data_IF_502247871751
#
_entry.id   IF_502247871751
#
_cell.length_a   1.000
_cell.length_b   1.000
_cell.length_c   1.000
_cell.angle_alpha   90.00
_cell.angle_beta   90.00
_cell.angle_gamma   90.00
#
_symmetry.space_group_name_H-M   'P 1'
#
loop_
_entity.id
_entity.type
_entity.pdbx_description
1 polymer ?
#
# COMPACT_ATOMS: atom_id res chain seq x y z
N UNK A 1 4.94 -3.60 2.91
CA UNK A 1 4.74 -3.53 1.06
C UNK A 1 3.39 -3.98 0.94
N UNK A 2 2.49 -2.67 0.23
CA UNK A 2 1.56 -3.08 -0.13
C UNK A 2 1.21 -2.98 -2.05
N UNK A 3 0.30 -3.92 -2.22
CA UNK A 3 -0.49 -4.08 -3.47
C UNK A 3 -1.36 -4.05 -3.71
N UNK A 4 -1.83 -3.28 -4.91
CA UNK A 4 -3.01 -2.82 -5.22
C UNK A 4 -3.32 -3.28 -6.69
N UNK A 5 -4.30 -3.20 -6.99
CA UNK A 5 -5.53 -3.40 -7.99
C UNK A 5 -5.87 -2.24 -8.36
N UNK A 6 -5.89 -1.44 -9.53
CA UNK A 6 -6.62 -0.59 -10.16
C UNK A 6 -7.19 -1.00 -11.49
N UNK A 7 -8.75 -1.37 -11.75
CA UNK A 7 -9.31 -1.70 -13.16
C UNK A 7 -9.85 -1.07 -13.48
N UNK A 8 -10.26 -0.25 -14.57
CA UNK A 8 -10.83 0.92 -15.37
C UNK A 8 -12.21 1.12 -14.77
N UNK A 9 -11.68 2.83 -14.27
CA UNK A 9 -12.67 3.32 -13.71
C UNK A 9 -12.88 3.04 -12.46
N UNK A 10 -12.41 2.33 -11.61
CA UNK A 10 -11.99 1.89 -10.59
C UNK A 10 -11.09 2.57 -9.36
N UNK A 11 -11.54 2.81 -8.25
CA UNK A 11 -10.90 2.59 -7.53
C UNK A 11 -9.47 2.10 -7.12
N UNK A 12 -8.45 2.28 -6.01
CA UNK A 12 -7.21 1.39 -5.56
C UNK A 12 -8.12 0.07 -4.87
N UNK A 13 -7.84 -1.05 -4.91
CA UNK A 13 -8.41 -2.19 -4.62
C UNK A 13 -6.91 -3.12 -3.58
N UNK A 14 -7.14 -2.85 -1.83
CA UNK A 14 -5.85 -3.72 -1.83
C UNK A 14 -6.02 -5.40 -2.24
N UNK A 15 -4.83 -5.79 -2.51
CA UNK A 15 -4.92 -7.32 -2.81
C UNK A 15 -3.79 -7.97 -1.71
N UNK A 16 -2.85 -7.38 -1.34
CA UNK A 16 -1.39 -7.84 -0.57
C UNK A 16 -1.57 -7.05 0.56
N UNK A 17 -0.61 -7.35 1.45
CA UNK A 17 0.12 -6.54 2.41
C UNK A 17 1.55 -7.49 3.25
N UNK A 18 2.39 -6.86 3.21
CA UNK A 18 4.05 -7.57 3.98
C UNK A 18 4.48 -6.53 4.85
N UNK A 19 4.17 -6.66 6.11
CA UNK A 19 4.69 -5.94 7.03
C UNK A 19 6.24 -5.69 6.84
N UNK A 20 6.36 -7.14 7.52
CA UNK A 20 8.17 -7.09 7.83
C UNK A 20 8.50 -7.81 6.65
N UNK A 21 10.08 -8.10 6.42
CA UNK A 21 10.66 -8.26 5.95
C UNK A 21 10.74 -9.90 6.22
N UNK A 22 11.29 -11.07 5.54
CA UNK A 22 10.94 -12.57 5.70
C UNK A 22 9.46 -13.23 6.24
N UNK A 23 8.55 -11.69 6.57
CA UNK A 23 7.85 -12.62 6.72
C UNK A 23 6.86 -13.20 5.44
N UNK A 24 5.82 -13.83 5.88
CA UNK A 24 4.74 -13.98 4.34
C UNK A 24 3.95 -13.09 4.72
N UNK A 25 3.13 -12.62 3.13
CA UNK A 25 2.30 -11.76 3.15
C UNK A 25 1.26 -12.03 2.92
N UNK A 26 0.03 -10.93 3.82
CA UNK A 26 -1.44 -11.20 3.90
C UNK A 26 -2.09 -10.90 2.91
N UNK A 27 -2.71 -11.72 2.47
CA UNK A 27 -3.68 -11.84 1.35
C UNK A 27 -5.37 -11.36 1.75
N UNK A 28 -5.09 -10.20 1.49
CA UNK A 28 -6.16 -8.95 1.41
C UNK A 28 -7.40 -9.49 0.88
N UNK A 29 -7.26 -10.07 -0.40
CA UNK A 29 -8.08 -10.31 -2.12
C UNK A 29 -8.81 -11.79 -1.63
N UNK A 30 -8.63 -12.72 -0.68
CA UNK A 30 -8.70 -13.80 -0.62
C UNK A 30 -8.79 -14.58 -1.86
N UNK A 31 -8.10 -13.82 -3.40
CA UNK A 31 -7.72 -14.81 -3.84
C UNK A 31 -6.33 -15.71 -4.16
N UNK A 32 -6.77 -17.18 -3.69
CA UNK A 32 -5.76 -17.92 -3.63
C UNK A 32 -4.82 -18.11 -4.50
N UNK A 33 -4.83 -17.58 -6.05
CA UNK A 33 -3.64 -17.43 -6.63
C UNK A 33 -3.03 -16.19 -6.69
N UNK A 34 -3.20 -15.44 -6.04
CA UNK A 34 -2.17 -14.57 -5.60
C UNK A 34 -1.16 -14.81 -3.77
N UNK A 35 0.06 -14.59 -4.66
CA UNK A 35 0.87 -14.77 -3.68
C UNK A 35 2.19 -13.56 -3.86
N UNK A 36 2.76 -13.72 -2.49
CA UNK A 36 4.09 -12.56 -2.53
C UNK A 36 4.80 -12.88 -1.57
N UNK A 37 6.14 -12.66 -2.15
CA UNK A 37 7.64 -13.19 -1.64
C UNK A 37 7.95 -11.74 -1.44
N UNK A 38 8.50 -11.43 -0.03
CA UNK A 38 9.65 -9.96 0.57
C UNK A 38 10.48 -10.94 1.19
N UNK A 39 11.72 -11.34 0.57
CA UNK A 39 13.39 -12.01 1.30
C UNK A 39 13.81 -10.40 2.15
N UNK A 40 14.02 -9.15 1.62
CA UNK A 40 14.25 -8.00 1.89
C UNK A 40 13.55 -6.88 1.67
N UNK A 41 13.87 -6.01 2.31
CA UNK A 41 13.22 -4.82 2.32
C UNK A 41 13.35 -4.22 0.82
N UNK A 42 14.40 -4.27 -0.21
CA UNK A 42 14.30 -3.87 -1.82
C UNK A 42 13.73 -4.72 -2.53
N UNK A 43 13.50 -6.10 -2.36
CA UNK A 43 12.92 -7.17 -2.98
C UNK A 43 11.72 -7.47 -2.85
N UNK A 44 10.43 -7.21 -3.73
CA UNK A 44 9.63 -7.97 -3.28
C UNK A 44 8.62 -8.39 -4.67
N UNK A 45 8.09 -9.54 -4.73
CA UNK A 45 7.74 -10.38 -5.88
C UNK A 45 6.08 -10.76 -5.69
N UNK A 46 5.13 -10.13 -6.51
CA UNK A 46 3.61 -11.01 -6.88
C UNK A 46 3.96 -11.77 -7.55
N UNK A 47 3.36 -13.27 -6.85
CA UNK A 47 2.55 -13.93 -8.27
C UNK A 47 1.10 -14.31 -8.11
N UNK A 48 1.14 -14.38 -9.49
CA UNK A 48 -0.28 -14.61 -9.66
C UNK A 48 -0.58 -15.61 -10.78
N UNK A 49 -1.14 -16.85 -10.17
CA UNK A 49 -1.29 -17.92 -10.71
C UNK A 49 -2.36 -17.91 -11.74
N UNK A 50 -2.61 -19.23 -12.49
CA UNK A 50 -3.28 -19.37 -13.46
C UNK A 50 -4.10 -17.79 -13.80
N UNK A 51 -3.16 -16.91 -14.91
CA UNK A 51 -3.73 -15.57 -15.31
C UNK A 51 -5.16 -16.03 -16.35
N UNK A 52 -6.07 -15.05 -16.13
CA UNK A 52 -7.32 -15.15 -16.75
C UNK A 52 -7.45 -13.83 -17.60
N UNK A 53 -7.91 -13.57 -18.72
CA UNK A 53 -8.24 -12.36 -19.10
C UNK A 53 -8.55 -10.97 -18.33
N UNK A 54 -9.71 -11.33 -17.31
CA UNK A 54 -10.03 -10.06 -16.54
C UNK A 54 -8.62 -9.93 -15.19
N UNK A 55 -7.69 -10.85 -15.70
CA UNK A 55 -6.78 -10.51 -14.50
C UNK A 55 -5.91 -8.91 -15.28
N UNK A 56 -6.17 -8.18 -16.42
CA UNK A 56 -5.47 -7.82 -17.22
C UNK A 56 -5.97 -6.20 -16.34
N UNK A 57 -5.08 -5.23 -15.59
CA UNK A 57 -5.28 -4.18 -14.60
C UNK A 57 -3.97 -3.31 -14.36
N UNK A 58 -4.18 -2.54 -14.05
CA UNK A 58 -2.80 -1.87 -13.61
C UNK A 58 -2.72 -2.43 -11.82
N UNK A 59 -1.15 -2.59 -11.62
CA UNK A 59 -1.14 -2.94 -10.56
C UNK A 59 0.07 -2.25 -9.95
N UNK A 60 -0.10 -1.34 -8.65
CA UNK A 60 0.58 -0.99 -7.70
C UNK A 60 1.34 -1.22 -6.85
N UNK A 61 2.41 -1.38 -6.13
CA UNK A 61 3.22 -1.67 -5.41
C UNK A 61 3.64 -0.26 -4.41
N UNK A 62 3.19 -0.26 -3.51
CA UNK A 62 4.08 1.06 -2.38
C UNK A 62 4.92 0.40 -1.16
N UNK A 63 5.90 0.62 -0.89
CA UNK A 63 6.86 0.61 -0.01
C UNK A 63 6.28 1.88 1.21
N UNK A 64 6.09 1.52 2.30
CA UNK A 64 6.23 2.83 3.68
C UNK A 64 7.74 2.34 3.79
N UNK A 65 8.54 3.77 3.65
CA UNK A 65 9.87 3.59 4.25
C UNK A 65 9.45 4.24 5.72
N UNK A 66 9.12 3.72 6.46
CA UNK A 66 8.60 3.64 7.54
C UNK A 66 7.06 4.32 7.24
N UNK A 67 5.90 4.21 7.85
CA UNK A 67 4.89 5.00 8.34
C UNK A 67 5.54 5.93 9.70
N UNK A 68 5.85 6.95 8.85
CA UNK A 68 6.20 8.07 10.40
C UNK A 68 4.74 8.06 10.89
N UNK A 69 4.90 7.23 12.19
CA UNK A 69 4.02 7.33 13.47
C UNK A 69 3.56 8.94 12.99
N UNK A 70 2.56 9.34 12.65
CA UNK A 70 1.98 10.70 12.89
C UNK A 70 1.87 11.02 13.63
N UNK A 71 2.75 11.27 15.16
CA UNK A 71 2.56 11.84 16.19
C UNK A 71 1.99 12.75 15.88
N UNK A 72 0.34 13.13 16.04
CA UNK A 72 -0.52 14.19 15.86
C UNK A 72 0.71 15.59 16.47
N UNK A 73 1.34 15.70 15.88
CA UNK A 73 1.82 17.26 16.78
C UNK A 73 0.54 18.00 16.22
N UNK A 74 -0.31 18.69 17.72
CA UNK A 74 -0.94 19.32 17.54
C UNK A 74 -1.21 20.78 16.50
N UNK A 75 -2.24 20.61 15.49
CA UNK A 75 -2.81 21.64 14.40
C UNK A 75 -2.24 22.53 15.07
N UNK A 76 -1.51 23.95 14.96
CA UNK A 76 -0.54 25.03 15.76
C UNK A 76 -1.24 25.55 14.26
N UNK A 77 -2.77 26.64 14.88
CA UNK A 77 -3.47 27.53 14.24
C UNK A 77 -2.55 29.00 13.94
N UNK A 78 -2.13 29.40 13.10
CA UNK A 78 -1.38 30.38 12.59
C UNK A 78 -2.09 31.17 13.96
N UNK A 79 -1.77 32.21 14.38
CA UNK A 79 -2.31 33.41 15.58
C UNK A 79 -2.60 34.32 14.21
N UNK A 80 -3.92 34.48 14.05
CA UNK A 80 -4.60 35.70 13.55
C UNK A 80 -3.63 37.24 13.34
N UNK A 81 -3.07 37.41 12.51
CA UNK A 81 -2.53 39.01 12.92
C UNK A 81 -3.39 40.09 13.77
N UNK A 82 -2.61 40.32 14.62
CA UNK A 82 -3.76 41.78 15.65
C UNK A 82 -2.41 42.75 14.89
N UNK A 83 -3.54 42.92 13.84
CA UNK A 83 -3.75 44.77 13.45
C UNK A 83 -4.05 45.86 14.60
N UNK A 84 -3.19 46.98 14.65
CA UNK A 84 -3.24 48.18 15.05
C UNK A 84 -3.23 47.48 16.92
N UNK A 85 -2.18 48.64 17.58
CA UNK A 85 -1.51 50.03 17.07
C UNK A 85 0.03 50.01 16.87
#
# INVERSE_FOLDING_TARGET
>A
MYCYRQDPREGLRLLLSSRYEGMEAENESEDKRLSASRPDRKNFSLTLTALQLNDSAVYYCASSLDTALQSHGASIQKPFGQFYQ
#
